data_IF_801868099011
#
_entry.id   IF_801868099011
#
_cell.length_a   1.000
_cell.length_b   1.000
_cell.length_c   1.000
_cell.angle_alpha   90.00
_cell.angle_beta   90.00
_cell.angle_gamma   90.00
#
_symmetry.space_group_name_H-M   'P 1'
#
loop_
_entity.id
_entity.type
_entity.pdbx_description
1 polymer ?
#
# COMPACT_ATOMS: atom_id res chain seq x y z
N UNK A 1 -21.07 10.28 10.56
CA UNK A 1 -20.33 9.22 9.78
C UNK A 1 -19.02 9.31 9.01
N UNK A 2 -17.91 10.16 10.27
CA UNK A 2 -17.05 10.93 9.41
C UNK A 2 -15.85 10.51 8.39
N UNK A 3 -15.83 9.12 8.18
CA UNK A 3 -15.46 7.82 8.03
C UNK A 3 -15.92 6.53 7.74
N UNK A 4 -15.42 5.96 6.60
CA UNK A 4 -15.45 4.71 6.36
C UNK A 4 -14.61 4.06 6.78
N UNK A 5 -15.29 2.72 8.07
CA UNK A 5 -13.76 1.77 8.31
C UNK A 5 -14.00 0.39 7.02
N UNK A 6 -12.33 0.16 6.82
CA UNK A 6 -12.36 -1.03 6.21
C UNK A 6 -11.58 -2.24 6.71
N UNK A 7 -12.33 -2.93 7.55
CA UNK A 7 -11.94 -4.11 8.48
C UNK A 7 -11.62 -3.48 9.87
N UNK A 8 -10.45 -3.43 10.76
CA UNK A 8 -10.08 -3.17 11.72
C UNK A 8 -8.82 -2.59 11.57
N UNK A 9 -8.38 -1.91 10.31
CA UNK A 9 -6.67 -1.84 9.66
C UNK A 9 -6.97 -0.54 9.60
N UNK A 10 -7.85 -0.11 8.68
CA UNK A 10 -8.09 0.83 8.00
C UNK A 10 -9.33 1.93 8.38
N UNK A 11 -9.26 2.85 7.49
CA UNK A 11 -10.02 4.01 7.67
C UNK A 11 -10.29 4.85 6.59
N UNK A 12 -11.27 5.27 5.75
CA UNK A 12 -11.02 6.35 4.50
C UNK A 12 -11.82 7.62 5.32
N UNK A 13 -11.41 8.82 4.82
CA UNK A 13 -12.13 9.75 5.44
C UNK A 13 -11.16 11.33 4.15
N UNK A 14 -11.55 11.98 4.63
CA UNK A 14 -11.07 13.43 3.46
C UNK A 14 -9.80 13.19 4.61
N UNK A 15 -8.72 13.82 3.73
CA UNK A 15 -7.40 14.08 3.59
C UNK A 15 -6.94 15.52 4.25
N UNK A 16 -6.73 16.22 5.47
CA UNK A 16 -6.76 17.54 5.83
C UNK A 16 -6.02 17.94 4.70
N UNK A 17 -4.67 17.69 3.86
CA UNK A 17 -4.74 18.35 2.42
C UNK A 17 -5.46 18.35 1.81
N UNK A 18 -6.35 19.29 1.70
CA UNK A 18 -7.57 19.70 0.32
C UNK A 18 -7.85 19.05 -0.95
N UNK A 19 -6.22 19.26 -1.79
CA UNK A 19 -6.07 18.95 -3.15
C UNK A 19 -5.70 17.79 -2.92
N UNK A 20 -5.96 16.44 -2.09
CA UNK A 20 -6.09 15.20 -2.17
C UNK A 20 -7.20 14.45 -2.12
N UNK A 21 -8.27 15.06 -1.88
CA UNK A 21 -9.33 14.61 -1.34
C UNK A 21 -9.89 13.25 -0.13
N UNK A 22 -10.23 12.00 -0.64
CA UNK A 22 -10.27 11.04 0.01
C UNK A 22 -8.68 10.40 -0.15
N UNK A 23 -8.52 10.18 1.72
CA UNK A 23 -7.02 8.90 1.81
C UNK A 23 -7.75 7.95 2.35
N UNK A 24 -6.90 7.26 2.99
CA UNK A 24 -6.52 5.72 3.31
C UNK A 24 -5.94 5.51 4.55
N UNK A 25 -5.58 5.52 5.73
CA UNK A 25 -5.40 5.94 6.80
C UNK A 25 -5.56 4.59 7.85
N UNK A 26 -4.34 4.51 8.46
CA UNK A 26 -4.19 3.52 9.36
C UNK A 26 -5.21 3.76 11.01
N UNK A 27 -6.06 2.57 10.99
CA UNK A 27 -7.22 2.81 12.15
C UNK A 27 -6.37 2.23 13.63
N UNK A 28 -5.27 1.45 13.46
CA UNK A 28 -4.00 0.68 14.40
C UNK A 28 -2.83 1.30 13.75
N UNK A 29 -1.87 1.14 14.95
CA UNK A 29 -0.01 0.86 14.24
C UNK A 29 0.14 -0.59 13.43
N UNK A 30 0.48 -0.11 12.24
CA UNK A 30 0.58 -1.28 12.14
C UNK A 30 1.78 -1.71 11.28
N UNK A 31 2.37 -3.01 11.67
CA UNK A 31 3.98 -3.10 11.83
C UNK A 31 4.39 -3.40 10.49
N UNK A 32 5.88 -3.24 9.87
CA UNK A 32 6.52 -3.91 8.87
C UNK A 32 6.16 -5.04 8.56
N UNK A 33 5.80 -5.34 6.87
CA UNK A 33 5.70 -6.19 6.36
C UNK A 33 4.30 -6.95 6.29
N UNK A 34 3.88 -6.75 7.53
CA UNK A 34 2.20 -6.72 7.55
C UNK A 34 1.12 -6.16 5.80
N UNK A 35 0.38 -7.14 5.51
CA UNK A 35 -0.22 -7.16 4.06
C UNK A 35 -1.26 -6.50 4.95
N UNK A 36 -1.61 -5.46 4.02
CA UNK A 36 -2.50 -4.20 4.27
C UNK A 36 -4.00 -4.99 3.31
N UNK A 37 -4.08 -4.64 2.48
CA UNK A 37 -4.81 -5.46 0.88
C UNK A 37 -4.17 -6.67 0.21
N UNK A 38 -5.29 -7.32 -0.56
CA UNK A 38 -5.00 -8.32 -1.28
C UNK A 38 -6.19 -8.07 -2.24
N UNK A 39 -5.86 -7.75 -3.65
CA UNK A 39 -6.74 -7.70 -4.59
C UNK A 39 -6.61 -8.00 -6.23
N UNK A 40 -7.79 -8.55 -6.88
CA UNK A 40 -7.34 -8.74 -8.43
C UNK A 40 -7.33 -7.49 -9.10
N UNK A 41 -6.33 -8.07 -10.18
CA UNK A 41 -6.04 -6.76 -11.12
C UNK A 41 -6.61 -6.69 -12.20
N UNK A 42 -7.01 -5.59 -12.12
CA UNK A 42 -8.56 -5.70 -13.93
C UNK A 42 -7.45 -4.56 -14.91
N UNK A 43 -6.58 -3.90 -14.44
CA UNK A 43 -5.22 -3.33 -15.53
C UNK A 43 -4.15 -3.19 -14.85
N UNK A 44 -3.20 -3.47 -15.66
CA UNK A 44 -1.64 -3.08 -15.55
C UNK A 44 -1.32 -2.12 -16.79
N UNK A 45 -0.93 -1.57 -15.84
CA UNK A 45 0.35 0.25 -16.72
C UNK A 45 1.45 0.12 -16.13
N UNK A 46 2.80 0.31 -16.41
CA UNK A 46 3.70 0.71 -16.08
C UNK A 46 4.21 2.32 -16.54
N UNK A 47 4.92 2.73 -15.87
CA UNK A 47 5.24 4.07 -15.85
C UNK A 47 6.94 4.13 -15.63
N UNK A 48 7.39 5.04 -15.60
CA UNK A 48 9.07 5.28 -15.80
C UNK A 48 9.56 5.95 -14.93
N UNK A 49 8.62 6.91 -13.83
CA UNK A 49 9.06 8.19 -12.94
C UNK A 49 9.06 7.91 -11.95
N UNK A 50 9.84 8.11 -11.26
CA UNK A 50 9.78 7.87 -9.56
C UNK A 50 10.04 9.64 -9.10
N UNK A 51 9.15 9.51 -8.25
CA UNK A 51 8.40 11.00 -7.36
C UNK A 51 8.21 10.96 -6.01
N UNK A 52 8.15 9.70 -5.35
CA UNK A 52 7.14 9.57 -4.08
C UNK A 52 7.90 8.70 -3.34
N UNK A 53 7.96 8.82 -2.06
CA UNK A 53 8.66 7.60 -1.50
C UNK A 53 7.51 7.58 -0.26
N UNK A 54 6.52 6.02 -0.83
CA UNK A 54 5.59 5.91 -0.02
C UNK A 54 5.85 4.95 1.17
N UNK A 55 4.94 4.80 2.04
CA UNK A 55 4.94 4.04 3.31
C UNK A 55 4.35 2.11 3.00
N UNK A 56 3.86 2.28 1.74
CA UNK A 56 3.64 1.21 1.23
C UNK A 56 4.16 0.29 0.17
N UNK A 57 4.34 -0.71 -0.63
CA UNK A 57 4.34 -1.42 -1.88
C UNK A 57 3.21 -2.53 -2.12
N UNK A 58 3.29 -2.40 -3.89
CA UNK A 58 2.14 -3.30 -4.21
C UNK A 58 3.25 -4.27 -4.90
N UNK A 59 2.75 -5.63 -4.42
CA UNK A 59 3.81 -6.92 -5.67
C UNK A 59 2.29 -7.80 -5.87
N UNK A 60 2.87 -8.86 -6.76
CA UNK A 60 1.87 -9.98 -7.67
C UNK A 60 2.24 -10.93 -7.09
N UNK A 61 1.50 -11.30 -6.22
CA UNK A 61 1.70 -12.86 -5.59
C UNK A 61 1.08 -13.68 -6.32
N UNK A 62 1.93 -14.80 -7.38
CA UNK A 62 1.32 -15.56 -8.11
C UNK A 62 0.62 -16.65 -7.52
N UNK A 63 0.88 -17.33 -6.54
CA UNK A 63 0.06 -18.18 -5.78
C UNK A 63 -1.06 -17.86 -5.09
N UNK A 64 -1.13 -16.39 -4.90
CA UNK A 64 -2.99 -15.80 -4.96
C UNK A 64 -3.07 -15.41 -5.86
N UNK A 65 -2.15 -15.47 -7.40
CA UNK A 65 -3.15 -14.60 -8.67
C UNK A 65 -3.49 -13.18 -7.83
N UNK A 66 -2.76 -11.87 -7.03
CA UNK A 66 -3.82 -11.39 -6.75
C UNK A 66 -2.42 -10.12 -6.01
N UNK A 67 -2.37 -8.81 -6.80
CA UNK A 67 -1.72 -8.09 -5.88
C UNK A 67 -1.93 -8.12 -4.12
N UNK A 68 -0.68 -7.90 -3.86
CA UNK A 68 -0.98 -7.93 -2.45
C UNK A 68 -0.12 -6.19 -1.90
N UNK A 69 -0.54 -5.40 -0.95
CA UNK A 69 -0.03 -4.26 -0.42
C UNK A 69 0.70 -4.61 1.03
N UNK A 70 1.76 -4.42 1.24
CA UNK A 70 2.78 -4.41 2.32
C UNK A 70 3.05 -3.17 2.75
N UNK A 71 3.15 -2.97 4.07
CA UNK A 71 3.69 -1.64 4.73
C UNK A 71 5.44 -1.70 4.76
N UNK A 72 6.04 -0.84 4.18
CA UNK A 72 7.66 -1.14 4.55
C UNK A 72 8.11 -0.96 5.48
N UNK A 73 7.43 0.30 6.44
CA UNK A 73 7.84 0.44 7.48
C UNK A 73 7.00 0.59 8.25
N UNK A 74 7.16 0.14 10.09
CA UNK A 74 5.49 0.19 10.79
C UNK A 74 5.25 1.85 10.27
N UNK A 75 3.87 1.64 10.69
CA UNK A 75 2.88 2.89 10.24
C UNK A 75 2.28 3.21 11.19
N UNK A 76 1.86 4.63 11.95
CA UNK A 76 1.20 4.67 13.01
C UNK A 76 -0.34 5.04 13.02
N UNK A 77 -0.78 4.77 14.18
CA UNK A 77 -2.23 5.53 14.14
C UNK A 77 -2.47 6.70 13.66
N UNK A 78 -3.55 6.93 12.92
CA UNK A 78 -3.78 7.95 12.04
C UNK A 78 -3.05 8.28 11.06
N UNK A 79 -1.82 7.57 10.51
CA UNK A 79 -0.86 7.95 9.52
C UNK A 79 -1.71 7.71 7.88
N UNK A 80 -1.48 8.51 6.73
CA UNK A 80 -2.10 8.25 5.41
C UNK A 80 -1.49 7.18 5.11
N UNK A 81 -1.86 5.90 4.56
CA UNK A 81 -1.74 5.02 3.62
C UNK A 81 -1.23 5.22 2.44
N UNK A 82 -0.04 5.72 2.06
CA UNK A 82 0.27 6.08 0.67
C UNK A 82 1.07 4.75 -0.22
N UNK A 83 1.05 4.90 -1.14
CA UNK A 83 1.40 4.07 -2.51
C UNK A 83 1.91 4.68 -3.73
N UNK A 84 3.15 4.50 -4.37
CA UNK A 84 3.44 4.96 -5.33
C UNK A 84 2.48 4.14 -6.74
N UNK A 85 1.76 5.10 -7.66
CA UNK A 85 1.29 4.55 -8.70
C UNK A 85 2.42 4.51 -9.59
N UNK A 86 3.54 5.01 -9.52
CA UNK A 86 4.45 4.31 -10.54
C UNK A 86 5.54 4.08 -9.46
N UNK A 87 5.69 2.74 -9.47
CA UNK A 87 6.90 1.57 -8.88
C UNK A 87 7.78 1.38 -10.09
N UNK A 88 9.01 1.34 -10.23
CA UNK A 88 9.79 1.22 -11.10
C UNK A 88 9.84 -0.63 -10.76
N UNK A 89 9.18 -1.31 -11.77
CA UNK A 89 9.09 -3.32 -11.86
C UNK A 89 8.14 -3.50 -10.52
N UNK A 90 7.07 -3.57 -10.89
CA UNK A 90 5.61 -3.98 -10.29
C UNK A 90 5.72 -5.63 -10.65
N UNK A 91 6.89 -5.82 -11.83
CA UNK A 91 7.05 -7.04 -12.24
C UNK A 91 8.83 -7.79 -12.20
N UNK A 92 9.34 -7.53 -10.99
CA UNK A 92 10.19 -8.11 -10.44
C UNK A 92 9.86 -9.57 -10.18
N UNK A 93 9.74 -10.46 -11.23
CA UNK A 93 9.25 -11.85 -11.26
C UNK A 93 10.49 -12.98 -10.44
N UNK A 94 11.23 -11.96 -9.29
CA UNK A 94 12.57 -12.57 -8.60
C UNK A 94 11.92 -12.82 -7.43
N UNK A 95 12.34 -13.75 -6.29
CA UNK A 95 12.61 -13.88 -4.92
C UNK A 95 13.04 -12.64 -4.17
N UNK A 96 13.80 -11.83 -4.61
CA UNK A 96 14.50 -10.98 -3.96
C UNK A 96 13.75 -9.99 -3.16
N UNK A 97 12.48 -9.63 -3.43
CA UNK A 97 11.79 -8.05 -2.70
C UNK A 97 11.34 -8.74 -1.16
N UNK A 98 10.96 -10.16 -1.27
CA UNK A 98 10.58 -10.41 0.02
C UNK A 98 11.49 -10.54 1.16
N UNK A 99 12.54 -10.68 1.17
CA UNK A 99 13.82 -10.50 1.85
C UNK A 99 13.86 -9.28 2.28
N UNK A 100 13.47 -8.19 1.46
CA UNK A 100 13.37 -6.52 2.48
C UNK A 100 12.29 -6.51 3.46
N UNK A 101 11.45 -7.16 3.18
CA UNK A 101 10.10 -7.23 4.21
C UNK A 101 10.70 -7.86 5.52
N UNK A 102 11.51 -8.67 5.68
CA UNK A 102 11.84 -9.48 6.65
C UNK A 102 13.24 -9.22 7.64
N UNK A 103 13.53 -7.89 7.28
CA UNK A 103 14.94 -7.67 7.99
C UNK A 103 14.70 -6.34 8.78
#
# INVERSE_FOLDING_TARGET
>A
MDHLSIGENLFIRLCPDISKGLGMFAARKLSKGLRILTDQVTLTYESREDICKPVAWIYWNETLGAMTVHALRDIEAGEEVTLSYIQESIYLRTAEPHSRLMN
#
